data_IF_435300123289
#
_entry.id   IF_435300123289
#
_cell.length_a   1.000
_cell.length_b   1.000
_cell.length_c   1.000
_cell.angle_alpha   90.00
_cell.angle_beta   90.00
_cell.angle_gamma   90.00
#
_symmetry.space_group_name_H-M   'P 1'
#
loop_
_entity.id
_entity.type
_entity.pdbx_description
1 polymer ?
#
# COMPACT_ATOMS: atom_id res chain seq x y z
N UNK A 1 22.83 29.94 33.16
CA UNK A 1 21.74 29.21 33.06
C UNK A 1 21.74 29.21 31.15
N UNK A 2 22.89 27.82 30.80
CA UNK A 2 22.55 27.41 29.48
C UNK A 2 21.14 26.78 28.75
N UNK A 3 20.52 27.37 28.02
CA UNK A 3 19.50 26.68 26.98
C UNK A 3 19.45 25.96 26.19
N UNK A 4 19.20 24.68 26.11
CA UNK A 4 19.26 23.34 25.31
C UNK A 4 17.97 23.33 24.75
N UNK A 5 18.62 23.96 23.34
CA UNK A 5 17.13 24.16 22.50
C UNK A 5 17.26 22.28 22.06
N UNK A 6 16.27 21.67 22.77
CA UNK A 6 16.11 20.07 22.10
C UNK A 6 15.42 19.73 20.55
N UNK A 7 15.97 19.76 19.89
CA UNK A 7 16.05 19.85 18.57
C UNK A 7 15.42 18.28 18.43
N UNK A 8 13.84 18.08 17.80
CA UNK A 8 13.39 16.87 17.55
C UNK A 8 13.75 16.70 16.01
N UNK A 9 14.11 15.60 16.01
CA UNK A 9 14.79 15.23 14.51
C UNK A 9 13.49 14.80 13.95
N UNK A 10 12.95 15.19 12.55
CA UNK A 10 12.14 14.58 12.09
C UNK A 10 13.04 14.13 10.80
N UNK A 11 12.68 12.68 10.07
CA UNK A 11 13.22 12.04 9.23
C UNK A 11 12.17 12.14 7.99
N UNK A 12 12.73 12.43 6.94
CA UNK A 12 11.41 12.66 6.01
C UNK A 12 12.33 10.99 4.80
N UNK A 13 11.31 10.51 4.61
CA UNK A 13 11.76 9.67 3.59
C UNK A 13 11.03 9.72 1.93
N UNK A 14 11.82 9.96 1.28
CA UNK A 14 11.32 10.23 0.05
C UNK A 14 11.20 9.35 -0.70
N UNK A 15 10.53 8.31 -1.04
CA UNK A 15 10.51 7.20 -1.89
C UNK A 15 10.63 8.10 -3.60
N UNK A 16 11.98 8.06 -4.40
CA UNK A 16 11.95 8.51 -5.85
C UNK A 16 11.31 7.57 -6.83
N UNK A 17 10.59 7.79 -7.49
CA UNK A 17 10.26 7.16 -8.65
C UNK A 17 10.94 7.80 -9.89
N UNK A 18 11.99 7.14 -10.52
CA UNK A 18 12.85 7.86 -11.88
C UNK A 18 11.96 7.64 -13.16
N UNK A 19 11.57 9.24 -13.77
CA UNK A 19 11.12 8.69 -14.67
C UNK A 19 12.08 9.17 -15.58
N UNK A 20 12.61 8.45 -16.52
CA UNK A 20 12.93 8.43 -17.81
C UNK A 20 12.46 9.37 -18.84
N UNK A 21 12.62 10.86 -19.04
CA UNK A 21 12.05 11.40 -20.45
C UNK A 21 12.72 11.05 -21.66
N UNK A 22 11.80 10.59 -22.57
CA UNK A 22 12.59 11.32 -23.95
C UNK A 22 11.99 12.37 -24.53
N UNK A 23 12.76 13.39 -24.92
CA UNK A 23 12.44 14.72 -25.43
C UNK A 23 12.01 14.11 -27.09
N UNK A 24 10.77 14.93 -27.23
CA UNK A 24 10.59 14.72 -29.23
C UNK A 24 10.13 15.84 -29.05
N UNK A 25 11.13 16.95 -30.09
CA UNK A 25 10.21 18.29 -30.25
C UNK A 25 8.94 18.33 -31.55
N UNK A 26 8.06 19.15 -30.83
CA UNK A 26 7.43 19.68 -31.65
C UNK A 26 6.22 18.93 -32.05
N UNK A 27 4.76 18.81 -31.86
CA UNK A 27 3.62 19.66 -32.16
C UNK A 27 2.67 19.38 -30.95
N UNK A 28 1.86 20.59 -30.79
CA UNK A 28 0.73 20.76 -29.42
C UNK A 28 -0.34 19.91 -29.78
N UNK A 29 -0.23 18.70 -29.61
CA UNK A 29 -1.42 17.59 -29.71
C UNK A 29 -2.41 17.99 -28.37
N UNK A 30 -3.35 18.28 -27.98
CA UNK A 30 -4.23 18.19 -26.64
C UNK A 30 -3.91 16.92 -26.44
N UNK A 31 -2.54 16.32 -25.72
CA UNK A 31 -2.60 15.20 -24.55
C UNK A 31 -3.23 15.35 -24.03
N UNK A 32 -4.53 14.06 -24.68
CA UNK A 32 -5.38 13.04 -24.28
C UNK A 32 -4.59 12.33 -23.03
N UNK A 33 -4.10 13.11 -21.68
CA UNK A 33 -3.65 12.43 -20.57
C UNK A 33 -3.23 10.93 -20.84
N UNK A 34 -2.20 9.96 -20.96
CA UNK A 34 -2.08 8.33 -21.33
C UNK A 34 -3.41 8.37 -20.29
N UNK A 35 -4.70 7.16 -20.29
CA UNK A 35 -5.54 6.68 -19.33
C UNK A 35 -4.52 5.67 -18.50
N UNK A 36 -4.14 6.06 -17.31
CA UNK A 36 -3.56 5.23 -16.39
C UNK A 36 -4.17 3.81 -16.64
N UNK A 37 -3.89 3.04 -16.87
CA UNK A 37 -4.45 1.06 -16.98
C UNK A 37 -3.95 0.55 -15.71
N UNK A 38 -4.88 -0.13 -14.93
CA UNK A 38 -5.12 -0.53 -14.10
C UNK A 38 -4.13 -0.38 -12.90
N UNK A 39 -3.55 -0.20 -11.69
CA UNK A 39 -2.87 0.07 -10.37
C UNK A 39 -3.55 0.01 -8.94
N UNK A 40 -2.58 -0.11 -8.03
CA UNK A 40 -2.67 -0.24 -6.82
C UNK A 40 -1.69 1.47 -6.32
N UNK A 41 -2.72 1.87 -5.43
CA UNK A 41 -1.88 2.28 -4.09
C UNK A 41 -2.55 2.68 -3.18
N UNK A 42 -1.95 3.18 -2.24
CA UNK A 42 -2.50 3.12 -0.61
C UNK A 42 -3.21 4.27 -0.09
N UNK A 43 -4.19 4.45 0.73
CA UNK A 43 -5.14 5.70 1.70
C UNK A 43 -4.78 5.41 2.82
N UNK A 44 -4.17 6.09 3.58
CA UNK A 44 -3.13 7.12 3.16
C UNK A 44 -2.01 7.23 2.33
N UNK A 45 -1.61 7.83 1.45
CA UNK A 45 -0.91 7.41 0.90
C UNK A 45 0.43 8.01 1.55
N UNK A 46 0.72 8.98 2.21
CA UNK A 46 1.72 9.40 3.67
C UNK A 46 1.01 9.64 4.99
N UNK A 47 1.82 9.79 5.60
CA UNK A 47 1.73 9.93 6.96
C UNK A 47 2.66 10.39 8.13
N UNK A 48 2.48 11.20 9.23
CA UNK A 48 3.09 11.02 10.45
C UNK A 48 2.38 9.65 11.41
N UNK A 49 3.61 8.47 11.55
CA UNK A 49 2.94 7.26 12.36
C UNK A 49 3.63 7.81 14.24
N UNK A 50 2.38 7.92 15.05
CA UNK A 50 3.09 7.88 16.56
C UNK A 50 3.57 6.84 16.77
N UNK A 51 4.64 6.67 17.75
CA UNK A 51 5.29 5.53 18.05
C UNK A 51 4.41 4.80 18.93
N UNK A 52 4.36 3.32 18.81
CA UNK A 52 3.63 2.51 19.39
C UNK A 52 1.87 2.55 19.79
N UNK A 53 1.14 3.58 18.37
CA UNK A 53 0.33 3.69 18.35
C UNK A 53 -0.08 2.46 17.08
N UNK A 54 -1.71 2.41 16.96
CA UNK A 54 -2.28 1.25 15.73
C UNK A 54 -2.69 2.07 14.49
N UNK A 55 -2.32 1.96 13.68
CA UNK A 55 -2.65 2.80 12.45
C UNK A 55 -2.84 1.57 10.97
N UNK A 56 -4.16 2.49 10.23
CA UNK A 56 -4.51 1.49 9.07
C UNK A 56 -4.14 2.39 8.18
N UNK A 57 -3.98 1.17 7.11
CA UNK A 57 -4.02 1.94 5.66
C UNK A 57 -4.46 0.95 4.91
N UNK A 58 -5.59 1.52 3.41
CA UNK A 58 -6.30 0.88 2.83
C UNK A 58 -5.38 0.75 1.98
N UNK A 59 -5.37 -0.55 1.24
CA UNK A 59 -4.80 -0.97 -0.64
C UNK A 59 -5.91 -0.44 -1.64
N UNK A 60 -5.73 0.09 -2.12
CA UNK A 60 -6.91 0.60 -3.14
C UNK A 60 -6.47 -0.04 -4.61
N UNK A 61 -7.47 -0.73 -5.26
CA UNK A 61 -7.23 -1.01 -6.87
C UNK A 61 -8.43 -0.16 -7.35
N UNK A 62 -7.95 0.07 -8.77
CA UNK A 62 -8.60 0.79 -9.78
C UNK A 62 -8.16 0.47 -11.09
N UNK A 63 -9.44 -0.15 -11.62
CA UNK A 63 -9.03 -0.89 -13.14
C UNK A 63 -8.89 0.57 -14.31
N UNK A 64 -9.06 1.43 -14.15
CA UNK A 64 -8.98 3.16 -14.78
C UNK A 64 -10.58 2.82 -15.68
N UNK A 65 -9.93 2.72 -17.58
CA UNK A 65 -11.20 2.37 -17.93
C UNK A 65 -11.68 0.83 -18.39
N UNK A 66 -10.58 0.14 -17.73
CA UNK A 66 -10.79 -1.41 -17.99
C UNK A 66 -11.51 -2.31 -16.57
N UNK A 67 -11.53 -3.97 -17.39
CA UNK A 67 -12.24 -4.28 -15.90
C UNK A 67 -10.99 -5.47 -15.07
N UNK A 68 -11.20 -6.17 -14.40
CA UNK A 68 -10.44 -7.25 -13.72
C UNK A 68 -11.21 -8.18 -13.09
N UNK A 69 -11.25 -9.68 -13.29
CA UNK A 69 -11.64 -10.24 -12.41
C UNK A 69 -11.01 -10.64 -11.23
N UNK A 70 -9.05 -10.35 -11.44
CA UNK A 70 -8.24 -11.11 -10.63
C UNK A 70 -7.27 -9.90 -10.28
N UNK A 71 -6.55 -9.96 -9.25
CA UNK A 71 -5.51 -9.14 -9.10
C UNK A 71 -5.10 -9.76 -7.70
N UNK A 72 -3.18 -9.86 -7.99
CA UNK A 72 -2.93 -10.33 -6.87
C UNK A 72 -1.48 -8.57 -6.48
N UNK A 73 -1.37 -8.58 -5.52
CA UNK A 73 0.02 -7.56 -4.74
C UNK A 73 0.36 -8.01 -3.99
N UNK A 74 2.17 -7.50 -3.97
CA UNK A 74 3.18 -7.79 -2.92
C UNK A 74 3.25 -6.74 -2.03
N UNK A 75 3.34 -6.31 -0.73
CA UNK A 75 3.60 -5.00 0.08
C UNK A 75 4.65 -5.97 0.68
N UNK A 76 5.75 -4.49 0.69
CA UNK A 76 7.29 -4.59 1.46
C UNK A 76 6.93 -3.94 2.83
N UNK A 77 7.23 -3.93 3.69
CA UNK A 77 7.60 -3.49 4.98
C UNK A 77 8.66 -3.62 5.65
N UNK A 78 9.46 -2.53 6.70
CA UNK A 78 10.12 -3.03 7.63
C UNK A 78 10.07 -3.10 8.61
N UNK A 79 10.22 -4.87 9.14
CA UNK A 79 9.36 -5.75 10.07
C UNK A 79 10.49 -4.96 11.61
N UNK A 80 10.99 -3.89 11.71
CA UNK A 80 12.16 -3.77 12.36
C UNK A 80 10.89 -2.43 13.21
N UNK A 81 10.18 -1.67 12.14
CA UNK A 81 9.61 -0.46 12.30
C UNK A 81 8.44 -0.26 12.41
N UNK A 82 7.50 -1.51 11.83
CA UNK A 82 6.56 -2.03 12.09
C UNK A 82 6.36 -3.84 12.18
N UNK A 83 4.39 -3.58 13.02
CA UNK A 83 4.54 -5.01 13.29
C UNK A 83 2.51 -5.02 12.91
N UNK A 84 2.67 -6.10 11.74
CA UNK A 84 1.03 -6.11 11.43
C UNK A 84 0.34 -6.81 12.18
N UNK A 85 -0.88 -6.25 12.73
CA UNK A 85 -1.54 -6.74 13.30
C UNK A 85 -2.86 -7.70 12.61
N UNK A 86 -2.65 -8.94 13.06
CA UNK A 86 -3.48 -9.83 12.79
C UNK A 86 -5.12 -9.40 12.48
N UNK A 87 -5.43 -10.01 11.42
CA UNK A 87 -7.16 -9.04 11.13
C UNK A 87 -8.03 -10.78 11.34
N UNK A 88 -7.55 -11.67 10.97
CA UNK A 88 -8.47 -12.67 11.45
C UNK A 88 -7.52 -14.39 12.34
N UNK A 89 -7.83 -13.54 13.92
CA UNK A 89 -7.32 -14.81 15.00
C UNK A 89 -7.68 -16.35 15.10
N UNK A 90 -8.38 -16.70 14.08
CA UNK A 90 -8.60 -17.84 13.92
C UNK A 90 -8.44 -18.64 12.81
N UNK A 91 -7.50 -17.95 11.83
CA UNK A 91 -6.49 -18.84 11.05
C UNK A 91 -5.14 -18.55 11.22
N UNK A 92 -4.80 -19.53 10.83
CA UNK A 92 -2.94 -19.56 11.26
C UNK A 92 -2.08 -18.80 10.48
N UNK A 93 -1.57 -18.09 11.02
CA UNK A 93 -0.75 -17.18 10.91
C UNK A 93 -1.21 -15.70 10.85
N UNK A 94 -0.13 -14.66 10.13
CA UNK A 94 -0.83 -13.36 10.23
C UNK A 94 -1.52 -12.77 9.18
N UNK A 95 -2.78 -12.09 9.02
CA UNK A 95 -3.63 -11.81 7.86
C UNK A 95 -3.56 -10.62 7.94
N UNK A 96 -4.02 -9.74 6.68
CA UNK A 96 -4.63 -8.37 6.70
C UNK A 96 -5.86 -8.64 6.38
N UNK A 97 -6.83 -7.36 6.83
CA UNK A 97 -8.26 -7.58 6.19
C UNK A 97 -8.87 -7.36 4.92
N UNK A 98 -9.57 -8.85 4.01
CA UNK A 98 -9.62 -8.98 2.54
C UNK A 98 -10.50 -7.39 2.71
N UNK A 99 -10.33 -6.51 1.23
CA UNK A 99 -11.40 -5.59 0.68
C UNK A 99 -12.38 -6.03 0.37
N UNK A 100 -13.41 -5.04 -0.56
CA UNK A 100 -14.50 -5.65 -1.81
C UNK A 100 -14.28 -5.84 -2.85
N UNK A 101 -13.06 -5.27 -3.29
CA UNK A 101 -12.51 -5.48 -4.64
C UNK A 101 -12.83 -6.68 -5.38
N UNK A 102 -12.43 -7.97 -5.09
CA UNK A 102 -13.18 -9.29 -5.32
C UNK A 102 -13.95 -9.79 -4.21
N UNK A 103 -14.33 -11.30 -4.49
CA UNK A 103 -15.42 -11.81 -4.50
C UNK A 103 -14.63 -12.91 -3.16
N UNK A 104 -13.77 -13.39 -3.74
CA UNK A 104 -12.68 -14.82 -3.02
C UNK A 104 -11.16 -13.78 -2.53
N UNK A 105 -10.70 -14.36 -1.63
CA UNK A 105 -9.06 -14.43 -1.74
C UNK A 105 -8.52 -15.60 -1.33
N UNK A 106 -7.12 -15.69 -1.85
CA UNK A 106 -6.89 -17.24 -2.00
C UNK A 106 -5.75 -17.15 -1.35
N UNK A 107 -4.77 -15.79 -1.07
CA UNK A 107 -3.21 -15.51 -0.87
C UNK A 107 -3.32 -14.25 0.11
N UNK A 108 -3.56 -14.60 1.47
CA UNK A 108 -3.44 -13.74 2.62
C UNK A 108 -2.28 -14.16 3.73
N UNK A 109 -1.37 -13.43 3.10
CA UNK A 109 -0.14 -14.34 4.12
C UNK A 109 0.56 -13.07 4.45
N UNK A 110 1.06 -12.58 5.83
CA UNK A 110 1.94 -11.99 6.42
C UNK A 110 3.48 -12.75 6.79
N UNK A 111 4.46 -12.47 5.70
CA UNK A 111 5.95 -12.97 6.23
C UNK A 111 6.58 -12.02 7.08
N UNK A 112 6.04 -12.11 8.37
CA UNK A 112 6.97 -11.47 9.13
C UNK A 112 8.54 -10.90 9.84
N UNK A 113 9.34 -11.96 8.91
CA UNK A 113 10.49 -12.00 8.74
C UNK A 113 11.54 -11.31 7.88
N UNK A 114 10.71 -11.63 6.43
CA UNK A 114 10.76 -10.53 5.45
C UNK A 114 10.42 -9.45 5.21
N UNK A 115 9.20 -9.05 5.73
CA UNK A 115 8.67 -7.97 6.27
C UNK A 115 7.63 -8.11 4.72
N UNK A 116 7.11 -8.48 4.51
CA UNK A 116 6.06 -8.84 3.07
C UNK A 116 5.02 -9.48 3.61
N UNK A 117 3.87 -8.78 2.54
CA UNK A 117 2.09 -8.99 2.66
C UNK A 117 2.30 -9.27 1.63
N UNK A 118 1.51 -10.20 1.01
CA UNK A 118 0.49 -11.41 -0.05
C UNK A 118 -0.91 -11.48 -0.06
N UNK A 119 -1.16 -10.33 -1.10
CA UNK A 119 -2.90 -10.29 -1.23
C UNK A 119 -3.58 -10.80 -2.88
N UNK A 120 -3.61 -12.30 -2.72
CA UNK A 120 -4.66 -12.62 -4.17
C UNK A 120 -6.27 -12.36 -4.05
N UNK A 121 -6.95 -11.56 -4.87
CA UNK A 121 -8.09 -11.44 -5.30
C UNK A 121 -8.68 -12.18 -6.27
N UNK A 122 -9.49 -12.55 -6.17
CA UNK A 122 -10.56 -12.85 -7.56
C UNK A 122 -12.29 -13.27 -7.10
N UNK A 123 -12.90 -12.82 -8.34
CA UNK A 123 -14.12 -13.02 -8.79
C UNK A 123 -14.61 -13.93 -9.82
N UNK A 124 -15.28 -14.96 -9.58
CA UNK A 124 -15.99 -16.00 -10.38
C UNK A 124 -17.31 -15.18 -11.30
N UNK A 125 -17.28 -15.29 -12.30
CA UNK A 125 -18.70 -14.71 -13.03
C UNK A 125 -18.94 -13.08 -12.58
N UNK A 126 -18.00 -12.21 -12.27
CA UNK A 126 -18.02 -10.74 -12.00
C UNK A 126 -16.59 -10.19 -12.20
N UNK A 127 -16.57 -8.70 -12.81
CA UNK A 127 -15.53 -8.34 -13.03
C UNK A 127 -15.75 -6.98 -12.28
N UNK A 128 -13.97 -6.62 -11.31
CA UNK A 128 -14.25 -5.08 -10.94
C UNK A 128 -14.05 -4.17 -11.97
N UNK A 129 -14.88 -3.01 -11.75
CA UNK A 129 -14.68 -1.81 -12.35
C UNK A 129 -14.03 -0.77 -11.26
N UNK A 130 -13.80 0.28 -11.76
CA UNK A 130 -13.26 1.35 -10.97
C UNK A 130 -12.69 1.07 -10.27
N UNK A 131 -12.89 1.77 -9.23
CA UNK A 131 -11.74 1.85 -7.42
C UNK A 131 -12.68 1.30 -6.69
N UNK A 132 -12.10 0.37 -5.71
CA UNK A 132 -12.46 -0.60 -4.18
C UNK A 132 -11.12 -0.98 -3.63
N UNK A 133 -11.69 -0.91 -2.01
CA UNK A 133 -10.38 -1.24 -1.38
C UNK A 133 -10.23 -3.09 -1.62
N UNK A 134 -9.05 -3.05 -1.68
CA UNK A 134 -8.31 -4.45 -2.14
C UNK A 134 -7.71 -5.20 -0.64
N UNK A 135 -7.52 -4.49 0.39
CA UNK A 135 -7.43 -5.25 1.09
C UNK A 135 -6.94 -3.70 2.59
N UNK A 136 -6.74 -4.01 3.47
CA UNK A 136 -6.86 -2.72 4.88
C UNK A 136 -5.77 -3.93 5.56
N UNK A 137 -4.38 -3.02 5.57
CA UNK A 137 -3.53 -3.48 7.04
C UNK A 137 -3.21 -2.78 7.88
N UNK A 138 -3.63 -3.13 9.14
CA UNK A 138 -3.66 -2.63 10.32
C UNK A 138 -2.34 -3.31 11.03
N UNK A 139 -1.90 -1.87 11.68
CA UNK A 139 -0.05 -2.17 12.15
C UNK A 139 -0.37 -1.33 13.22
N UNK A 140 0.72 -1.59 13.76
CA UNK A 140 1.42 -0.90 14.96
C UNK A 140 3.05 -0.33 14.52
N UNK A 141 3.48 0.78 15.02
CA UNK A 141 4.47 1.26 14.74
C UNK A 141 5.56 1.53 15.82
N UNK A 142 6.71 1.03 15.61
CA UNK A 142 8.06 1.45 16.99
C UNK A 142 9.21 1.89 16.27
N UNK A 143 9.53 2.63 17.14
CA UNK A 143 11.40 3.25 17.39
C UNK A 143 12.12 2.37 16.30
N UNK A 144 12.57 2.51 15.35
CA UNK A 144 13.47 1.87 14.76
C UNK A 144 14.41 1.56 15.39
N UNK A 145 15.26 0.59 15.11
CA UNK A 145 16.29 0.13 16.13
C UNK A 145 17.31 1.45 14.91
N UNK A 146 17.92 2.21 15.42
CA UNK A 146 19.22 2.79 14.73
C UNK A 146 20.24 2.05 14.65
#
# INVERSE_FOLDING_TARGET
MKNHKSSKKVLSVIIAFIVISFAQNGLISKAQALTLDGKFYFTPQSGILLIGCESTVNIQVSTGSNYSNAANIIVNYNPQEIEIIDSDPYTSGIQILPGSAYSNYADNVVDTTNGKIRLTGFSVGSNLSGTKTFGIIKFKSFPGIQ
#
